data_IF_900243665025
#
_entry.id   IF_900243665025
#
_cell.length_a   1.000
_cell.length_b   1.000
_cell.length_c   1.000
_cell.angle_alpha   90.00
_cell.angle_beta   90.00
_cell.angle_gamma   90.00
#
_symmetry.space_group_name_H-M   'P 1'
#
loop_
_entity.id
_entity.type
_entity.pdbx_description
1 polymer ?
#
# COMPACT_ATOMS: atom_id res chain seq x y z
N UNK A 1 11.72 0.67 7.48
CA UNK A 1 10.85 1.48 6.42
C UNK A 1 12.16 2.96 6.10
N UNK A 2 12.49 3.20 7.22
CA UNK A 2 13.76 4.32 7.38
C UNK A 2 14.89 3.42 6.77
N UNK A 3 15.50 3.06 7.16
CA UNK A 3 16.36 1.96 6.41
C UNK A 3 16.80 2.03 5.06
N UNK A 4 15.62 1.33 4.69
CA UNK A 4 15.74 1.76 3.34
C UNK A 4 14.91 2.44 2.73
N UNK A 5 15.17 3.84 3.33
CA UNK A 5 15.26 5.19 2.64
C UNK A 5 13.17 5.17 1.87
N UNK A 6 12.79 4.58 2.58
CA UNK A 6 11.15 4.44 1.84
C UNK A 6 9.89 5.64 1.95
N UNK A 7 10.55 6.62 2.56
CA UNK A 7 9.79 7.36 3.12
C UNK A 7 9.54 8.21 1.38
N UNK A 8 8.68 9.34 1.57
CA UNK A 8 7.67 10.52 -0.14
C UNK A 8 8.87 11.33 0.18
N UNK A 9 8.98 10.96 -1.44
CA UNK A 9 9.77 11.94 -2.28
C UNK A 9 9.11 13.75 -2.68
N UNK A 10 9.07 14.69 -2.30
CA UNK A 10 8.52 15.55 -3.29
C UNK A 10 8.46 15.99 -4.33
N UNK A 11 8.84 14.89 -5.50
CA UNK A 11 9.07 14.80 -6.83
C UNK A 11 7.96 13.60 -7.16
N UNK A 12 7.52 14.59 -8.32
CA UNK A 12 6.20 13.81 -9.03
C UNK A 12 6.58 12.52 -9.68
N UNK A 13 6.11 11.40 -9.54
CA UNK A 13 6.82 10.31 -10.53
C UNK A 13 7.81 9.51 -9.68
N UNK A 14 7.91 10.03 -8.45
CA UNK A 14 9.08 9.08 -6.95
C UNK A 14 7.70 8.71 -6.19
N UNK A 15 8.31 8.10 -5.11
CA UNK A 15 7.61 7.23 -4.23
C UNK A 15 6.75 8.54 -3.39
N UNK A 16 5.65 8.30 -3.25
CA UNK A 16 4.57 9.45 -2.44
C UNK A 16 4.33 8.74 -1.19
N UNK A 17 3.11 9.43 -0.64
CA UNK A 17 2.48 9.18 0.48
C UNK A 17 1.99 7.34 0.52
N UNK A 18 1.15 7.55 -0.87
CA UNK A 18 0.26 5.63 -0.76
C UNK A 18 1.13 4.68 -0.94
N UNK A 19 2.37 5.14 -1.74
CA UNK A 19 3.73 4.40 -1.75
C UNK A 19 4.31 3.99 -0.31
N UNK A 20 4.31 5.00 0.35
CA UNK A 20 5.19 4.82 1.51
C UNK A 20 4.50 3.67 2.35
N UNK A 21 3.02 3.85 2.40
CA UNK A 21 2.02 3.28 2.79
C UNK A 21 2.43 2.07 3.27
N UNK A 22 2.40 1.27 1.47
CA UNK A 22 2.58 0.05 0.75
C UNK A 22 3.65 -0.57 1.82
N UNK A 23 4.92 -0.14 1.32
CA UNK A 23 6.16 -0.62 2.32
C UNK A 23 6.15 -0.81 3.51
N UNK A 24 5.44 0.13 4.42
CA UNK A 24 4.52 0.11 5.79
C UNK A 24 3.99 -1.15 5.91
N UNK A 25 3.06 -1.45 5.42
CA UNK A 25 2.02 -2.63 5.40
C UNK A 25 2.83 -3.67 5.43
N UNK A 26 4.07 -3.77 3.79
CA UNK A 26 4.53 -4.94 3.60
C UNK A 26 5.72 -5.14 4.60
N UNK A 27 6.13 -4.18 5.55
CA UNK A 27 7.29 -4.48 6.55
C UNK A 27 6.22 -5.56 7.49
N UNK A 28 5.92 -4.65 7.83
CA UNK A 28 4.71 -5.09 9.34
C UNK A 28 3.89 -6.70 8.39
N UNK A 29 3.29 -6.62 7.58
CA UNK A 29 3.09 -8.15 7.51
C UNK A 29 4.41 -8.92 7.40
N UNK A 30 5.84 -8.43 7.06
CA UNK A 30 6.88 -9.47 7.04
C UNK A 30 7.42 -9.89 8.60
N UNK A 31 7.22 -8.50 9.28
CA UNK A 31 7.81 -9.30 10.31
C UNK A 31 6.56 -9.87 11.66
N UNK A 32 5.19 -9.72 11.41
CA UNK A 32 4.38 -10.62 11.73
C UNK A 32 4.36 -11.84 11.59
N UNK A 33 5.25 -12.00 9.99
CA UNK A 33 5.04 -13.53 9.74
C UNK A 33 6.10 -14.28 9.95
N UNK A 34 7.10 -13.36 10.38
CA UNK A 34 8.46 -14.13 10.81
C UNK A 34 8.81 -14.19 12.20
N UNK A 35 7.85 -13.43 12.96
CA UNK A 35 8.12 -13.49 14.54
C UNK A 35 7.50 -14.98 15.13
N UNK A 36 8.60 -15.31 16.07
CA UNK A 36 8.40 -16.81 16.79
C UNK A 36 7.29 -16.56 18.22
N UNK A 37 7.13 -15.90 18.92
CA UNK A 37 6.44 -15.31 19.60
C UNK A 37 4.50 -15.82 19.64
N UNK A 38 4.17 -16.19 18.49
CA UNK A 38 2.85 -16.13 18.39
C UNK A 38 2.68 -17.00 16.90
N UNK A 39 2.60 -18.01 17.27
CA UNK A 39 2.86 -19.41 15.48
C UNK A 39 1.30 -19.17 15.09
N UNK A 40 0.00 -18.63 15.84
CA UNK A 40 -1.34 -18.84 15.16
C UNK A 40 -0.95 -17.31 14.59
N UNK A 41 -0.70 -15.98 14.90
CA UNK A 41 -0.23 -14.50 13.98
C UNK A 41 0.61 -14.50 13.15
N UNK A 42 1.72 -15.31 13.33
CA UNK A 42 2.58 -15.80 12.11
C UNK A 42 1.93 -16.43 10.82
N UNK A 43 1.69 -17.61 11.29
CA UNK A 43 0.70 -18.18 9.82
C UNK A 43 -0.50 -17.15 9.36
N UNK A 44 -1.37 -16.43 10.03
CA UNK A 44 -2.28 -15.51 9.59
C UNK A 44 -1.83 -14.75 8.89
N UNK A 45 -0.86 -13.97 9.13
CA UNK A 45 0.37 -13.24 8.20
C UNK A 45 1.09 -13.66 7.43
N UNK A 46 1.22 -14.73 7.21
CA UNK A 46 2.06 -15.10 6.31
C UNK A 46 1.73 -15.21 4.69
N UNK A 47 0.39 -15.41 4.03
CA UNK A 47 -0.22 -15.46 3.01
C UNK A 47 -0.08 -13.63 2.66
N UNK A 48 0.08 -12.89 3.53
CA UNK A 48 -0.25 -11.71 3.33
C UNK A 48 0.63 -11.02 3.11
N UNK A 49 1.79 -11.44 3.78
CA UNK A 49 3.39 -10.80 3.44
C UNK A 49 3.59 -11.35 2.19
N UNK A 50 3.50 -12.60 1.82
CA UNK A 50 3.56 -13.41 0.63
C UNK A 50 3.26 -12.22 -0.92
N UNK A 51 1.80 -12.06 -0.45
CA UNK A 51 0.59 -11.56 -1.39
C UNK A 51 1.57 -10.23 -1.90
N UNK A 52 1.82 -9.16 -0.72
CA UNK A 52 2.50 -8.32 -0.94
C UNK A 52 3.78 -8.15 -1.63
N UNK A 53 4.86 -9.56 -0.98
CA UNK A 53 5.89 -9.54 -1.85
C UNK A 53 6.01 -9.94 -3.16
N UNK A 54 5.22 -10.67 -3.60
CA UNK A 54 5.26 -11.18 -5.24
C UNK A 54 4.19 -10.20 -6.06
N UNK A 55 4.02 -9.32 -5.52
CA UNK A 55 3.46 -8.24 -6.47
C UNK A 55 3.74 -6.48 -6.24
N UNK A 56 5.06 -6.76 -5.78
CA UNK A 56 5.70 -5.19 -5.21
C UNK A 56 5.73 -5.01 -6.55
N UNK A 57 6.45 -4.86 -7.17
CA UNK A 57 6.91 -4.61 -8.71
C UNK A 57 5.54 -4.06 -9.24
N UNK A 58 4.44 -4.70 -9.54
CA UNK A 58 3.01 -4.25 -10.02
C UNK A 58 2.09 -3.32 -9.37
N UNK A 59 2.28 -3.64 -8.06
CA UNK A 59 1.95 -2.44 -6.82
C UNK A 59 2.31 -1.11 -7.17
N UNK A 60 3.65 -1.05 -7.36
CA UNK A 60 4.47 0.49 -7.17
C UNK A 60 3.84 0.94 -8.72
N UNK A 61 3.97 -0.22 -9.50
CA UNK A 61 3.84 0.76 -11.34
C UNK A 61 2.23 1.56 -10.90
N UNK A 62 1.40 0.55 -10.72
CA UNK A 62 0.13 1.06 -10.50
C UNK A 62 -0.05 2.11 -9.35
N UNK A 63 0.73 2.76 -8.42
CA UNK A 63 0.42 3.48 -7.53
C UNK A 63 1.32 4.95 -8.49
N UNK A 64 2.20 4.49 -9.17
CA UNK A 64 3.07 5.61 -9.59
C UNK A 64 2.40 6.02 -11.16
N UNK A 65 1.49 5.05 -12.01
CA UNK A 65 1.28 5.74 -13.06
C UNK A 65 0.16 6.38 -13.13
N UNK A 66 -0.41 7.16 -12.15
CA UNK A 66 -1.43 8.01 -11.65
C UNK A 66 -0.83 9.55 -11.03
N UNK A 67 0.37 9.43 -11.12
CA UNK A 67 0.94 10.49 -10.96
C UNK A 67 1.26 11.52 -12.02
N UNK A 68 1.04 12.59 -11.71
CA UNK A 68 1.67 14.03 -12.63
C UNK A 68 0.15 13.82 -13.86
N UNK A 69 -1.11 13.29 -13.00
CA UNK A 69 -2.30 14.08 -13.88
C UNK A 69 -3.55 14.71 -12.39
N UNK A 70 -3.86 15.70 -13.42
CA UNK A 70 -5.18 16.27 -12.56
C UNK A 70 -5.94 15.02 -11.86
N UNK A 71 -6.33 15.33 -10.84
CA UNK A 71 -7.68 14.12 -10.23
C UNK A 71 -8.65 15.31 -9.74
N UNK A 72 -10.18 14.95 -9.53
CA UNK A 72 -11.30 15.80 -8.99
C UNK A 72 -11.38 14.53 -7.58
N UNK A 73 -11.56 15.49 -6.75
CA UNK A 73 -11.86 14.93 -5.33
C UNK A 73 -13.42 15.19 -4.76
N UNK A 74 -13.77 16.02 -5.81
CA UNK A 74 -15.25 15.96 -6.00
C UNK A 74 -15.46 17.85 -4.69
N UNK A 75 -14.43 17.96 -4.39
CA UNK A 75 -14.72 19.10 -3.08
C UNK A 75 -12.78 19.27 -1.96
N UNK A 76 -13.42 20.37 -1.51
CA UNK A 76 -11.80 20.90 -0.87
C UNK A 76 -12.07 20.91 0.80
N UNK A 77 -13.16 21.46 1.03
CA UNK A 77 -13.05 21.21 2.89
C UNK A 77 -14.28 19.94 2.97
N UNK A 78 -15.22 19.66 2.21
CA UNK A 78 -15.91 18.36 1.75
C UNK A 78 -15.55 17.64 0.84
N UNK A 79 -14.31 16.89 0.50
CA UNK A 79 -14.35 16.21 -0.79
C UNK A 79 -15.63 14.73 -0.64
N UNK A 80 -15.71 14.60 -2.10
CA UNK A 80 -16.67 13.28 -2.29
C UNK A 80 -15.79 12.18 -1.89
N UNK A 81 -16.34 11.48 -0.72
CA UNK A 81 -15.51 9.95 -0.30
C UNK A 81 -15.00 8.88 -1.06
N UNK A 82 -16.34 8.61 -2.48
CA UNK A 82 -15.88 7.73 -3.35
C UNK A 82 -14.78 8.67 -4.38
N UNK A 83 -14.63 8.97 -5.15
CA UNK A 83 -13.74 10.28 -5.53
C UNK A 83 -12.12 10.00 -4.61
N UNK A 84 -12.28 10.52 -3.57
CA UNK A 84 -10.89 10.40 -2.65
C UNK A 84 -10.77 8.88 -2.38
N UNK A 85 -11.84 7.96 -2.41
CA UNK A 85 -11.05 6.73 -2.39
C UNK A 85 -10.51 5.57 -3.32
N UNK A 86 -11.40 6.14 -4.63
CA UNK A 86 -10.68 6.06 -5.79
C UNK A 86 -9.20 6.65 -6.09
N UNK A 87 -9.23 7.74 -5.58
CA UNK A 87 -7.98 8.80 -5.82
C UNK A 87 -6.71 8.49 -5.04
N UNK A 88 -6.69 7.63 -4.18
CA UNK A 88 -6.23 7.09 -2.87
C UNK A 88 -5.35 5.57 -3.11
N UNK A 89 -6.58 4.96 -3.13
CA UNK A 89 -6.35 4.06 -3.50
C UNK A 89 -6.31 2.87 -4.97
N UNK A 90 -5.23 3.72 -5.75
CA UNK A 90 -5.74 3.00 -7.26
C UNK A 90 -5.11 2.06 -7.44
N UNK A 91 -4.70 1.46 -6.76
CA UNK A 91 -4.12 -0.57 -6.94
C UNK A 91 -4.78 -1.43 -6.34
N UNK A 92 -5.11 -1.99 -7.55
CA UNK A 92 -6.51 -2.70 -7.66
C UNK A 92 -5.74 -4.05 -7.01
N UNK A 93 -4.36 -4.58 -7.25
CA UNK A 93 -3.67 -5.49 -6.88
C UNK A 93 -3.27 -5.24 -5.25
N UNK A 94 -3.21 -4.38 -4.62
CA UNK A 94 -3.15 -4.07 -3.51
C UNK A 94 -4.26 -4.56 -2.89
N UNK A 95 -5.23 -3.20 -3.00
CA UNK A 95 -6.43 -3.46 -2.29
C UNK A 95 -6.80 -5.11 -2.33
N UNK A 96 -7.03 -5.83 -3.59
CA UNK A 96 -6.59 -6.89 -3.38
C UNK A 96 -6.28 -8.06 -2.53
N UNK A 97 -4.83 -7.62 -2.70
CA UNK A 97 -3.90 -8.56 -0.99
C UNK A 97 -4.90 -8.37 0.14
N UNK A 98 -5.19 -6.96 -0.13
CA UNK A 98 -5.25 -6.74 1.57
C UNK A 98 -7.27 -7.03 1.31
N UNK A 99 -8.11 -7.03 0.64
CA UNK A 99 -9.06 -7.56 0.95
C UNK A 99 -8.80 -9.12 1.35
N UNK A 100 -8.31 -10.21 0.78
CA UNK A 100 -8.04 -11.28 0.71
C UNK A 100 -7.64 -11.48 2.55
N UNK A 101 -6.55 -10.64 3.27
CA UNK A 101 -6.53 -10.58 4.24
C UNK A 101 -6.98 -10.32 5.47
N UNK A 102 -8.25 -9.60 5.24
CA UNK A 102 -9.82 -9.27 6.02
C UNK A 102 -10.82 -10.26 6.00
N UNK A 103 -10.86 -11.56 4.75
CA UNK A 103 -11.77 -12.55 4.74
C UNK A 103 -11.43 -13.65 6.06
#
# INVERSE_FOLDING_TARGET
>A
MLDNNKSPSPKTGQLDNRGSQYYLATYWAQALASQTEDAELAAKFAPLAKGLADNEQKIIEELTVVQGQAVDIGGYYKADTAKCEAVMRPSATFNTVLNAALA
#
